data_IF_230731770328
#
_entry.id   IF_230731770328
#
_cell.length_a   1.000
_cell.length_b   1.000
_cell.length_c   1.000
_cell.angle_alpha   90.00
_cell.angle_beta   90.00
_cell.angle_gamma   90.00
#
_symmetry.space_group_name_H-M   'P 1'
#
loop_
_entity.id
_entity.type
_entity.pdbx_description
1 polymer ?
#
# COMPACT_ATOMS: atom_id res chain seq x y z
N UNK A 1 -24.87 22.87 -2.09
CA UNK A 1 -24.05 21.47 -3.12
C UNK A 1 -23.47 21.10 -2.02
N UNK A 2 -23.54 19.47 -1.47
CA UNK A 2 -22.26 18.61 -0.86
C UNK A 2 -21.12 18.95 -1.75
N UNK A 3 -19.54 19.35 -1.38
CA UNK A 3 -18.85 18.85 -2.10
C UNK A 3 -18.27 17.57 -1.71
N UNK A 4 -19.05 16.92 -2.79
CA UNK A 4 -17.77 15.11 -3.26
C UNK A 4 -16.60 15.21 -2.21
N UNK A 5 -16.03 14.78 -1.48
CA UNK A 5 -14.58 14.97 -1.39
C UNK A 5 -13.93 13.34 -2.37
N UNK A 6 -13.39 14.73 -3.40
CA UNK A 6 -12.28 13.85 -3.98
C UNK A 6 -10.96 12.49 -3.32
N UNK A 7 -10.65 11.71 -4.33
CA UNK A 7 -9.89 10.68 -3.78
C UNK A 7 -8.91 11.41 -3.13
N UNK A 8 -8.29 12.58 -3.82
CA UNK A 8 -7.08 13.42 -3.47
C UNK A 8 -7.34 13.57 -1.25
N UNK A 9 -8.30 14.64 -1.46
CA UNK A 9 -9.10 14.53 -0.34
C UNK A 9 -8.74 13.51 1.13
N UNK A 10 -9.06 12.77 0.21
CA UNK A 10 -8.55 11.07 1.35
C UNK A 10 -7.39 10.64 1.75
N UNK A 11 -6.95 11.36 0.36
CA UNK A 11 -5.46 10.51 0.64
C UNK A 11 -4.94 12.09 1.66
N UNK A 12 -4.87 13.06 1.49
CA UNK A 12 -4.36 13.82 2.68
C UNK A 12 -5.09 13.57 3.94
N UNK A 13 -6.08 13.30 4.11
CA UNK A 13 -6.90 13.32 5.08
C UNK A 13 -6.22 12.29 5.89
N UNK A 14 -5.45 10.86 4.96
CA UNK A 14 -4.94 10.35 5.94
C UNK A 14 -3.29 10.76 6.17
N UNK A 15 -3.00 11.28 5.06
CA UNK A 15 -1.64 12.42 6.16
C UNK A 15 -1.65 13.04 7.34
N UNK A 16 -3.03 13.59 7.44
CA UNK A 16 -3.05 14.32 8.60
C UNK A 16 -3.63 13.83 9.69
N UNK A 17 -4.01 12.68 9.57
CA UNK A 17 -4.25 11.60 10.84
C UNK A 17 -3.20 10.40 10.53
N UNK A 18 -2.10 10.30 10.29
CA UNK A 18 -1.06 9.69 9.92
C UNK A 18 -0.79 8.63 11.07
N UNK A 19 -0.82 9.34 12.52
CA UNK A 19 -0.57 8.29 13.89
C UNK A 19 -1.96 8.28 14.27
N UNK A 20 -2.82 8.54 14.11
CA UNK A 20 -4.27 7.91 14.31
C UNK A 20 -4.41 6.81 14.54
N UNK A 21 -4.76 5.74 15.02
CA UNK A 21 -5.49 4.12 15.01
C UNK A 21 -6.60 4.10 15.53
N UNK A 22 -7.46 5.40 16.10
CA UNK A 22 -8.58 5.31 16.64
C UNK A 22 -9.25 5.63 15.58
N UNK A 23 -10.87 4.98 15.76
CA UNK A 23 -11.81 5.22 14.80
C UNK A 23 -11.99 4.45 13.54
N UNK A 24 -12.70 4.53 12.45
CA UNK A 24 -13.06 3.74 11.38
C UNK A 24 -12.88 4.56 10.01
N UNK A 25 -12.64 3.42 9.08
CA UNK A 25 -11.99 4.46 7.75
C UNK A 25 -12.98 3.29 7.02
N UNK A 26 -13.54 4.60 6.07
CA UNK A 26 -14.85 3.72 4.94
C UNK A 26 -13.52 3.41 3.48
N UNK A 27 -14.15 2.49 3.48
CA UNK A 27 -13.63 1.71 1.47
C UNK A 27 -13.03 2.61 0.74
N UNK A 28 -13.43 3.73 0.88
CA UNK A 28 -13.29 5.08 -0.40
C UNK A 28 -11.51 5.48 0.29
N UNK A 29 -12.11 5.86 2.02
CA UNK A 29 -10.66 6.48 2.20
C UNK A 29 -9.62 5.48 2.43
N UNK A 30 -9.34 4.08 2.38
CA UNK A 30 -8.67 3.03 2.23
C UNK A 30 -8.21 2.96 1.31
N UNK A 31 -9.12 2.87 0.04
CA UNK A 31 -8.39 2.18 -1.65
C UNK A 31 -7.52 3.37 -1.92
N UNK A 32 -7.92 4.54 -1.81
CA UNK A 32 -7.41 5.84 -2.18
C UNK A 32 -6.08 6.18 -2.10
N UNK A 33 -5.78 6.19 -0.97
CA UNK A 33 -4.89 6.00 0.14
C UNK A 33 -3.67 5.04 -0.49
N UNK A 34 -4.59 3.70 -0.69
CA UNK A 34 -3.46 2.28 -0.90
C UNK A 34 -3.34 2.70 -2.48
N UNK A 35 -4.34 3.31 -3.76
CA UNK A 35 -3.49 3.46 -4.59
C UNK A 35 -2.58 4.53 -4.96
N UNK A 36 -2.89 5.45 -4.60
CA UNK A 36 -1.80 7.01 -4.04
C UNK A 36 -0.30 6.33 -3.94
N UNK A 37 -0.22 5.65 -2.77
CA UNK A 37 1.19 4.94 -2.34
C UNK A 37 1.40 4.00 -2.95
N UNK A 38 0.64 3.08 -4.00
CA UNK A 38 1.36 2.24 -4.98
C UNK A 38 1.82 2.88 -5.76
N UNK A 39 1.41 3.92 -6.41
CA UNK A 39 1.63 4.73 -7.68
C UNK A 39 3.11 5.41 -7.36
N UNK A 40 3.03 6.20 -6.01
CA UNK A 40 4.15 7.00 -5.49
C UNK A 40 5.64 6.18 -5.59
N UNK A 41 5.31 4.27 -5.27
CA UNK A 41 6.44 3.48 -4.59
C UNK A 41 6.62 2.87 -6.45
N UNK A 42 5.74 3.35 -7.39
CA UNK A 42 5.75 2.92 -8.73
C UNK A 42 6.62 4.19 -9.41
N UNK A 43 6.24 4.90 -9.21
CA UNK A 43 7.01 6.21 -9.95
C UNK A 43 8.63 5.60 -9.05
N UNK A 44 8.53 5.79 -8.50
CA UNK A 44 10.15 5.58 -7.32
C UNK A 44 10.95 4.50 -8.13
N UNK A 45 10.22 3.36 -8.05
CA UNK A 45 11.29 2.42 -8.70
C UNK A 45 11.40 1.83 -10.24
N UNK A 46 10.24 2.63 -10.93
CA UNK A 46 10.61 2.82 -12.35
C UNK A 46 11.72 4.61 -12.62
N UNK A 47 11.54 4.83 -11.57
CA UNK A 47 13.12 6.20 -11.73
C UNK A 47 14.30 5.49 -11.39
N UNK A 48 14.25 4.75 -10.28
CA UNK A 48 15.30 3.61 -10.07
C UNK A 48 15.75 2.52 -11.39
N UNK A 49 14.75 1.83 -11.60
CA UNK A 49 15.27 0.96 -12.89
C UNK A 49 15.67 2.24 -14.12
N UNK A 50 15.05 3.28 -14.37
CA UNK A 50 15.37 4.11 -15.79
C UNK A 50 16.88 4.38 -15.72
N UNK A 51 17.32 5.37 -14.51
CA UNK A 51 18.70 5.30 -14.11
C UNK A 51 19.67 4.63 -14.10
N UNK A 52 19.43 3.49 -13.61
CA UNK A 52 20.51 2.03 -13.21
C UNK A 52 20.71 1.57 -14.65
N UNK A 53 19.46 1.46 -15.11
CA UNK A 53 19.97 0.37 -16.81
C UNK A 53 19.99 2.36 -17.65
N UNK A 54 19.99 3.33 -18.05
CA UNK A 54 20.00 4.40 -18.67
C UNK A 54 21.53 4.65 -18.44
N UNK A 55 22.05 4.46 -17.16
CA UNK A 55 23.64 5.06 -17.06
C UNK A 55 24.32 3.83 -17.50
N UNK A 56 24.02 2.68 -17.20
CA UNK A 56 24.64 1.34 -17.46
C UNK A 56 24.99 1.12 -19.14
N UNK A 57 23.90 1.73 -19.87
CA UNK A 57 23.99 1.70 -21.67
C UNK A 57 24.41 2.83 -21.71
N UNK A 58 24.72 4.39 -21.22
CA UNK A 58 25.16 5.43 -21.19
C UNK A 58 26.88 4.79 -21.41
N UNK A 59 27.31 4.26 -20.46
CA UNK A 59 28.75 4.14 -19.68
C UNK A 59 29.28 2.57 -20.51
N UNK A 60 28.80 1.92 -21.29
CA UNK A 60 29.04 0.98 -22.61
C UNK A 60 29.43 1.68 -23.01
N UNK A 61 28.36 2.33 -24.14
CA UNK A 61 28.70 3.33 -25.35
C UNK A 61 29.92 4.32 -25.20
N UNK A 62 29.91 4.99 -23.77
CA UNK A 62 30.90 6.15 -23.89
C UNK A 62 32.16 5.46 -24.04
N UNK A 63 32.48 3.97 -23.12
CA UNK A 63 33.75 3.40 -23.02
C UNK A 63 34.31 3.02 -24.59
N UNK A 64 33.19 2.26 -25.33
CA UNK A 64 33.29 1.54 -26.63
C UNK A 64 33.78 2.35 -27.56
N UNK A 65 32.98 4.18 -27.62
CA UNK A 65 33.27 4.73 -28.80
C UNK A 65 34.49 5.77 -28.27
N UNK A 66 34.46 6.33 -26.79
CA UNK A 66 35.40 7.27 -26.90
C UNK A 66 36.32 7.25 -25.73
N UNK A 67 36.67 5.89 -25.60
CA UNK A 67 38.08 4.77 -24.56
C UNK A 67 38.38 5.39 -23.70
N UNK A 68 36.96 5.52 -23.07
CA UNK A 68 36.99 6.17 -21.33
C UNK A 68 36.25 5.11 -20.69
N UNK A 69 37.18 4.77 -19.51
CA UNK A 69 35.88 4.06 -18.52
C UNK A 69 35.41 5.73 -17.24
N UNK A 70 34.05 5.18 -17.30
CA UNK A 70 33.24 6.25 -16.53
C UNK A 70 33.98 5.08 -15.35
N UNK A 71 34.21 6.14 -13.61
CA UNK A 71 34.54 5.43 -12.81
C UNK A 71 33.58 4.93 -12.17
N UNK A 72 33.24 3.64 -12.23
CA UNK A 72 32.09 3.02 -11.18
C UNK A 72 31.67 3.25 -9.96
N UNK A 73 32.57 3.86 -9.20
CA UNK A 73 32.20 4.91 -8.40
C UNK A 73 31.35 5.65 -8.23
N UNK A 74 31.20 6.26 -9.27
CA UNK A 74 30.46 7.76 -8.97
C UNK A 74 29.06 7.00 -9.03
N UNK A 75 28.79 5.69 -9.95
CA UNK A 75 27.21 5.36 -10.56
C UNK A 75 26.57 4.79 -8.67
N UNK A 76 27.53 4.73 -7.97
CA UNK A 76 27.41 3.56 -6.42
C UNK A 76 26.68 4.97 -5.66
N UNK A 77 27.33 6.01 -6.09
CA UNK A 77 26.73 7.07 -4.41
C UNK A 77 25.44 7.34 -5.49
N UNK A 78 25.37 7.66 -6.41
CA UNK A 78 24.07 7.82 -7.13
C UNK A 78 22.50 6.71 -6.65
N UNK A 79 23.02 5.87 -6.91
CA UNK A 79 22.62 4.53 -6.38
C UNK A 79 22.03 4.41 -5.17
N UNK A 80 23.45 4.63 -4.03
CA UNK A 80 23.12 4.49 -2.54
C UNK A 80 22.14 5.63 -2.58
N UNK A 81 22.17 7.26 -2.64
CA UNK A 81 21.50 8.18 -2.43
C UNK A 81 20.29 7.92 -2.45
N UNK A 82 20.13 7.77 -3.61
CA UNK A 82 18.67 7.16 -4.17
C UNK A 82 17.51 6.33 -3.04
N UNK A 83 18.34 4.90 -3.13
CA UNK A 83 18.08 3.78 -2.29
C UNK A 83 17.96 4.39 -0.87
N UNK A 84 18.97 5.27 -0.01
CA UNK A 84 18.60 5.94 0.94
C UNK A 84 17.04 7.09 1.05
N UNK A 85 17.18 7.34 0.07
CA UNK A 85 15.83 8.38 0.07
C UNK A 85 14.48 7.38 0.08
N UNK A 86 14.65 6.54 -0.75
CA UNK A 86 13.22 5.28 -1.09
C UNK A 86 13.38 4.96 0.57
N UNK A 87 14.45 4.62 0.76
CA UNK A 87 14.11 3.51 1.92
C UNK A 87 13.50 5.21 3.42
N UNK A 88 14.00 6.13 3.31
CA UNK A 88 12.77 6.84 4.26
C UNK A 88 11.75 7.54 4.38
N UNK A 89 11.92 7.41 2.95
CA UNK A 89 10.27 7.23 2.61
C UNK A 89 9.36 6.07 2.74
N UNK A 90 10.17 5.30 2.54
CA UNK A 90 9.09 4.05 2.72
C UNK A 90 8.66 3.85 4.21
N UNK A 91 10.20 4.32 4.90
CA UNK A 91 9.53 4.61 6.58
C UNK A 91 8.61 5.63 7.27
N UNK A 92 8.84 6.98 6.69
CA UNK A 92 7.88 7.32 6.41
C UNK A 92 6.10 7.61 6.60
N UNK A 93 5.94 6.23 5.43
CA UNK A 93 4.79 6.16 4.59
C UNK A 93 4.48 5.36 6.14
N UNK A 94 4.91 4.08 6.04
CA UNK A 94 5.00 3.00 6.61
C UNK A 94 3.41 3.42 8.20
N UNK A 95 3.76 4.53 9.08
CA UNK A 95 2.87 4.94 9.86
C UNK A 95 1.82 4.77 9.45
N UNK A 96 1.23 5.79 8.42
CA UNK A 96 0.43 6.11 8.15
C UNK A 96 -0.86 4.76 7.35
N UNK A 97 -0.01 4.17 6.51
CA UNK A 97 -0.41 2.81 5.84
C UNK A 97 -0.89 1.74 6.94
N UNK A 98 -0.63 1.80 8.20
CA UNK A 98 -0.54 0.81 9.43
C UNK A 98 -1.90 1.59 10.14
N UNK A 99 -1.86 2.99 10.19
CA UNK A 99 -2.98 3.58 11.01
C UNK A 99 -4.30 3.47 9.80
N UNK A 100 -4.04 3.50 8.50
CA UNK A 100 -5.62 3.79 8.20
C UNK A 100 -5.97 2.32 7.82
N UNK A 101 -5.08 1.31 7.39
CA UNK A 101 -4.93 -0.37 7.77
C UNK A 101 -5.63 -0.74 9.08
N UNK A 102 -5.26 0.01 9.67
CA UNK A 102 -5.98 -0.21 11.48
C UNK A 102 -7.30 0.15 11.67
N UNK A 103 -7.92 1.37 11.14
CA UNK A 103 -8.70 1.94 11.17
C UNK A 103 -9.94 1.70 10.13
N UNK A 104 -9.40 0.53 9.13
CA UNK A 104 -10.70 -0.20 8.35
C UNK A 104 -10.70 -1.59 8.96
N UNK A 105 -9.92 -2.28 9.16
CA UNK A 105 -10.09 -3.52 10.06
C UNK A 105 -10.57 -3.32 11.23
N UNK A 106 -10.91 -2.26 12.03
CA UNK A 106 -11.89 -1.56 13.02
C UNK A 106 -13.15 -1.42 12.56
N UNK A 107 -13.28 -0.95 11.35
CA UNK A 107 -14.93 -0.60 10.44
C UNK A 107 -15.60 -2.08 10.04
N UNK A 108 -14.73 -3.21 10.84
CA UNK A 108 -15.65 -4.44 10.22
C UNK A 108 -15.30 -5.32 11.67
N UNK A 109 -15.12 -4.51 12.56
CA UNK A 109 -15.55 -5.05 14.07
C UNK A 109 -13.63 -5.57 14.45
N UNK A 110 -13.09 -5.99 13.30
CA UNK A 110 -11.48 -6.43 13.97
C UNK A 110 -10.90 -5.95 14.68
N UNK A 111 -9.68 -6.48 15.20
CA UNK A 111 -8.98 -6.06 15.79
C UNK A 111 -7.24 -5.16 14.91
N UNK A 112 -7.27 -3.95 14.86
CA UNK A 112 -5.91 -3.61 14.20
C UNK A 112 -4.55 -4.07 13.30
N UNK A 113 -4.42 -5.31 14.62
CA UNK A 113 -3.63 -6.21 14.81
C UNK A 113 -3.28 -6.71 13.57
N UNK A 114 -4.12 -7.56 13.49
CA UNK A 114 -4.30 -8.15 11.74
C UNK A 114 -3.56 -6.86 10.65
N UNK A 115 -3.48 -5.85 10.46
CA UNK A 115 -2.87 -5.00 9.94
C UNK A 115 -1.23 -5.65 9.27
N UNK A 116 -0.38 -5.94 10.49
CA UNK A 116 1.20 -6.14 10.06
C UNK A 116 1.15 -7.80 8.97
N UNK A 117 0.23 -8.81 9.62
CA UNK A 117 0.16 -9.64 9.00
C UNK A 117 0.01 -10.03 7.43
N UNK A 118 -0.81 -8.69 6.99
CA UNK A 118 -1.22 -8.54 5.71
C UNK A 118 0.07 -8.28 4.96
N UNK A 119 0.62 -7.49 5.31
CA UNK A 119 2.38 -6.73 4.87
C UNK A 119 3.04 -8.27 4.51
N UNK A 120 3.04 -8.54 5.84
CA UNK A 120 4.08 -9.65 5.63
C UNK A 120 4.10 -11.28 4.71
N UNK A 121 2.10 -11.08 4.59
CA UNK A 121 1.61 -11.74 3.57
C UNK A 121 1.99 -11.58 2.20
N UNK A 122 2.15 -10.57 2.42
CA UNK A 122 2.30 -10.00 0.76
C UNK A 122 4.09 -10.29 0.43
N UNK A 123 4.95 -9.77 1.22
CA UNK A 123 6.32 -10.07 1.61
C UNK A 123 6.65 -11.41 1.00
N UNK A 124 6.47 -11.91 1.84
CA UNK A 124 6.10 -13.80 1.77
C UNK A 124 6.20 -14.31 0.16
N UNK A 125 5.01 -13.80 -0.08
CA UNK A 125 4.13 -14.68 -1.42
C UNK A 125 5.21 -13.84 -2.29
N UNK A 126 6.32 -12.87 -2.53
CA UNK A 126 6.48 -12.30 -3.42
C UNK A 126 7.88 -12.81 -3.30
N UNK A 127 8.81 -13.41 -2.47
CA UNK A 127 9.68 -13.69 -1.79
C UNK A 127 9.80 -15.10 -2.44
N UNK A 128 8.67 -16.04 -1.98
CA UNK A 128 8.60 -17.44 -2.15
C UNK A 128 8.76 -17.46 -3.78
N UNK A 129 7.64 -16.64 -4.46
CA UNK A 129 7.77 -16.80 -5.60
C UNK A 129 9.21 -16.25 -6.55
N UNK A 130 10.17 -15.46 -6.24
CA UNK A 130 11.53 -15.33 -6.65
C UNK A 130 12.28 -16.74 -6.42
N UNK A 131 12.33 -17.01 -5.30
CA UNK A 131 12.99 -18.29 -5.05
C UNK A 131 12.34 -19.70 -5.81
N UNK A 132 10.87 -19.36 -5.93
CA UNK A 132 10.73 -20.69 -6.93
C UNK A 132 10.76 -20.97 -8.24
N UNK A 133 10.86 -19.62 -8.92
CA UNK A 133 12.27 -19.33 -10.59
C UNK A 133 13.35 -19.95 -10.10
N UNK A 134 14.06 -19.43 -9.35
CA UNK A 134 15.14 -19.52 -9.61
C UNK A 134 15.48 -21.15 -8.80
N UNK A 135 15.00 -21.83 -7.57
CA UNK A 135 15.27 -23.04 -7.28
C UNK A 135 14.36 -24.21 -7.82
N UNK A 136 13.76 -23.97 -9.03
CA UNK A 136 12.85 -24.85 -9.53
C UNK A 136 13.28 -26.47 -9.26
N UNK A 137 12.95 -26.81 -9.31
CA UNK A 137 13.01 -28.83 -9.10
C UNK A 137 14.13 -29.72 -8.01
N UNK A 138 14.74 -28.28 -7.27
CA UNK A 138 15.54 -28.59 -6.03
C UNK A 138 14.41 -29.66 -4.95
N UNK A 139 15.38 -31.01 -4.23
CA UNK A 139 14.54 -31.26 -3.18
C UNK A 139 14.45 -30.63 -2.14
N UNK A 140 13.35 -30.02 -1.46
CA UNK A 140 12.84 -28.89 -0.63
C UNK A 140 12.02 -28.24 -1.28
N UNK A 141 12.07 -27.87 -2.53
CA UNK A 141 11.24 -27.28 -3.49
C UNK A 141 9.11 -27.28 -2.93
N UNK A 142 8.56 -28.24 -2.69
CA UNK A 142 7.69 -28.65 -2.61
C UNK A 142 7.09 -28.07 -1.06
N UNK A 143 7.77 -28.56 -0.04
CA UNK A 143 7.22 -27.92 1.22
C UNK A 143 7.09 -25.87 1.07
N UNK A 144 8.27 -25.65 0.18
CA UNK A 144 8.08 -23.96 0.52
C UNK A 144 6.88 -23.49 -0.47
N UNK A 145 6.05 -24.60 -1.80
CA UNK A 145 4.79 -24.41 -2.84
C UNK A 145 4.27 -24.31 -1.77
N UNK A 146 3.93 -25.53 -1.14
CA UNK A 146 2.70 -25.15 0.20
C UNK A 146 2.49 -24.36 0.95
N UNK A 147 3.52 -23.85 1.59
CA UNK A 147 3.67 -22.96 2.75
C UNK A 147 3.34 -21.32 2.20
N UNK A 148 3.76 -21.20 0.52
CA UNK A 148 3.75 -20.31 -0.16
C UNK A 148 1.97 -20.16 -0.51
N UNK A 149 1.25 -21.37 -1.04
CA UNK A 149 0.05 -21.57 -1.48
C UNK A 149 -0.83 -20.97 0.06
N UNK A 150 -0.40 -21.75 1.31
CA UNK A 150 -0.95 -21.56 2.84
C UNK A 150 -0.63 -19.60 2.68
N UNK A 151 0.19 -19.30 2.72
CA UNK A 151 0.46 -17.50 2.89
C UNK A 151 -0.58 -17.11 1.79
N UNK A 152 -0.51 -17.56 0.65
CA UNK A 152 -1.51 -16.66 -0.42
C UNK A 152 -2.93 -17.25 -0.22
N UNK A 153 -3.54 -18.14 0.56
CA UNK A 153 -4.97 -18.11 1.04
C UNK A 153 -5.18 -17.32 2.16
N UNK A 154 -4.40 -17.06 3.18
CA UNK A 154 -4.20 -15.91 4.74
C UNK A 154 -4.16 -14.42 3.44
N UNK A 155 -3.37 -13.99 2.42
CA UNK A 155 -3.12 -12.70 1.96
C UNK A 155 -4.88 -12.88 1.40
N UNK A 156 -5.46 -13.45 0.94
CA UNK A 156 -6.62 -13.37 0.04
C UNK A 156 -7.84 -13.53 1.01
N UNK A 157 -7.58 -13.90 2.22
CA UNK A 157 -8.64 -13.74 3.37
C UNK A 157 -8.30 -12.19 3.97
N UNK A 158 -6.90 -11.73 4.40
CA UNK A 158 -7.32 -10.64 4.65
C UNK A 158 -7.09 -9.36 3.87
N UNK A 159 -6.82 -9.60 2.70
CA UNK A 159 -7.45 -8.48 1.40
C UNK A 159 -9.22 -8.85 1.43
N UNK A 160 -10.15 -10.24 1.77
CA UNK A 160 -11.26 -9.95 1.62
C UNK A 160 -11.98 -9.37 2.69
N UNK A 161 -11.17 -8.67 3.91
CA UNK A 161 -11.99 -8.29 4.94
C UNK A 161 -11.15 -6.88 4.42
N UNK A 162 -9.97 -6.46 3.90
CA UNK A 162 -10.58 -4.89 3.61
C UNK A 162 -11.28 -4.12 2.29
N UNK A 163 -11.92 -5.22 1.35
CA UNK A 163 -13.04 -4.79 0.80
C UNK A 163 -14.31 -5.14 1.36
N UNK A 164 -14.25 -5.83 2.44
CA UNK A 164 -15.45 -6.29 2.90
C UNK A 164 -16.50 -5.29 3.18
N UNK A 165 -17.50 -4.97 3.46
CA UNK A 165 -18.72 -3.91 3.49
C UNK A 165 -18.28 -3.67 5.49
N UNK A 166 -18.17 -2.33 5.44
CA UNK A 166 -18.29 -2.19 7.49
C UNK A 166 -19.39 -2.45 7.87
N UNK A 167 -19.60 -2.64 9.01
CA UNK A 167 -20.92 -2.77 9.80
C UNK A 167 -21.39 -1.22 10.13
N UNK A 168 -23.36 -1.59 9.65
CA UNK A 168 -23.26 -0.54 10.00
C UNK A 168 -23.69 0.18 11.68
N UNK A 169 -23.90 -0.92 11.91
CA UNK A 169 -24.21 -1.06 13.68
C UNK A 169 -23.03 -0.17 14.39
N UNK A 170 -22.87 1.10 15.43
CA UNK A 170 -22.51 1.42 16.22
C UNK A 170 -20.98 0.19 17.20
N UNK A 171 -19.69 0.47 16.56
CA UNK A 171 -18.95 -0.71 17.35
C UNK A 171 -18.09 -0.16 18.60
N UNK A 172 -17.28 -1.05 18.64
CA UNK A 172 -16.52 -0.45 20.54
C UNK A 172 -15.25 0.84 19.86
N UNK A 173 -15.13 0.95 18.22
CA UNK A 173 -14.14 1.66 17.80
C UNK A 173 -14.85 2.88 17.45
N UNK A 174 -15.74 2.95 17.32
CA UNK A 174 -16.86 4.39 17.12
C UNK A 174 -18.18 4.28 16.22
N UNK A 175 -18.76 5.41 15.79
CA UNK A 175 -20.04 5.08 15.09
C UNK A 175 -19.74 4.86 13.46
N UNK A 176 -20.35 4.64 12.59
CA UNK A 176 -19.83 4.25 11.27
C UNK A 176 -19.80 5.53 10.38
N UNK A 177 -19.05 5.87 9.80
CA UNK A 177 -18.99 6.88 8.57
C UNK A 177 -20.21 6.95 8.05
N UNK A 178 -20.59 5.10 7.21
CA UNK A 178 -21.78 5.12 6.59
C UNK A 178 -23.07 5.05 7.11
N UNK A 179 -23.59 5.95 8.16
CA UNK A 179 -24.72 5.41 9.52
C UNK A 179 -24.97 7.08 9.20
N UNK A 180 -24.05 8.26 9.46
CA UNK A 180 -24.03 9.63 9.38
C UNK A 180 -24.40 9.61 8.13
N UNK A 181 -23.87 9.13 6.62
CA UNK A 181 -24.76 9.78 5.43
C UNK A 181 -25.81 8.87 5.19
N UNK A 182 -26.46 7.91 5.62
CA UNK A 182 -27.63 7.78 5.40
C UNK A 182 -29.03 8.51 6.06
N UNK A 183 -28.67 8.67 7.79
CA UNK A 183 -29.13 9.71 8.89
C UNK A 183 -29.31 10.81 7.84
N UNK A 184 -28.59 11.59 6.78
CA UNK A 184 -28.26 12.87 6.65
C UNK A 184 -28.91 12.96 5.58
N UNK A 185 -29.25 11.54 4.77
CA UNK A 185 -29.69 11.83 3.43
C UNK A 185 -31.42 11.48 3.88
N UNK A 186 -31.60 10.71 4.89
CA UNK A 186 -33.45 10.88 5.53
C UNK A 186 -34.11 12.01 6.09
N UNK A 187 -33.02 12.79 6.81
CA UNK A 187 -33.19 13.96 7.10
C UNK A 187 -33.40 15.38 5.37
N UNK A 188 -32.52 14.81 4.87
CA UNK A 188 -33.18 15.72 3.49
C UNK A 188 -33.76 15.11 2.75
N UNK A 189 -34.43 14.18 2.46
CA UNK A 189 -35.65 13.25 2.06
C UNK A 189 -37.13 13.92 2.61
N UNK A 190 -36.71 14.25 4.15
CA UNK A 190 -38.24 14.47 4.94
C UNK A 190 -38.10 16.13 5.01
N UNK A 191 -36.88 16.86 4.97
CA UNK A 191 -37.22 18.10 4.28
C UNK A 191 -37.95 18.40 2.95
N UNK A 192 -37.81 17.43 2.07
CA UNK A 192 -38.18 17.63 0.59
C UNK A 192 -39.62 17.42 1.16
N UNK A 193 -40.26 16.44 1.69
CA UNK A 193 -41.51 16.17 1.80
C UNK A 193 -42.55 16.43 2.57
N UNK A 194 -42.28 17.77 3.35
CA UNK A 194 -42.90 18.81 3.89
C UNK A 194 -42.80 20.23 3.29
N UNK A 195 -42.36 20.63 2.00
CA UNK A 195 -42.32 21.17 1.05
C UNK A 195 -43.43 20.94 0.29
#
# INVERSE_FOLDING_TARGET
MKKENSLFDYWLGCWMQYANFRGRAGRKEFWSFMLFQFLIFFVLDFVRIVNGTGFALFSVLFGSILGGSIPSGMNLVVEVLFALFSLLFFLFSLLPTMAVLARRLHDTGRSGWWGPLFFLSIVSNVTFFAILINSWGRKGGIPFFLLSFVNLLLAALLFAWTISRGDLAENKYGPSTRRLIFSLDEETEEDKSDV
#
